data_IF_114651761467
#
_entry.id   IF_114651761467
#
_cell.length_a   1.000
_cell.length_b   1.000
_cell.length_c   1.000
_cell.angle_alpha   90.00
_cell.angle_beta   90.00
_cell.angle_gamma   90.00
#
_symmetry.space_group_name_H-M   'P 1'
#
loop_
_entity.id
_entity.type
_entity.pdbx_description
1 polymer ?
#
# COMPACT_ATOMS: atom_id res chain seq x y z
N UNK A 1 -16.16 -2.95 5.01
CA UNK A 1 -15.54 -2.72 3.75
C UNK A 1 -13.99 -3.10 3.81
N UNK A 2 -13.75 -3.89 2.87
CA UNK A 2 -12.73 -4.66 2.68
C UNK A 2 -11.15 -3.33 2.44
N UNK A 3 -10.24 -3.48 2.85
CA UNK A 3 -8.87 -2.95 2.53
C UNK A 3 -8.37 -3.39 1.44
N UNK A 4 -8.06 -2.34 0.38
CA UNK A 4 -8.15 -2.18 -0.94
C UNK A 4 -6.20 -2.25 -1.40
N UNK A 5 -5.40 -2.57 -1.88
CA UNK A 5 -4.19 -2.98 -2.50
C UNK A 5 -3.79 -2.50 -3.36
N UNK A 6 -2.60 -1.55 -3.19
CA UNK A 6 -2.24 -1.17 -4.98
C UNK A 6 -0.20 -1.03 -4.83
N UNK A 7 -0.33 -2.42 -5.58
CA UNK A 7 1.46 -2.78 -5.22
C UNK A 7 1.89 -2.23 -6.93
N UNK A 8 2.55 -1.07 -6.85
CA UNK A 8 3.37 -0.78 -7.78
C UNK A 8 5.02 -1.32 -7.94
N UNK A 9 5.30 -1.79 -9.45
CA UNK A 9 6.59 -2.71 -9.65
C UNK A 9 7.23 -1.39 -10.76
N UNK A 10 8.53 -1.34 -10.36
CA UNK A 10 9.09 -0.71 -11.49
C UNK A 10 9.07 1.06 -11.65
N UNK A 11 8.02 1.70 -10.98
CA UNK A 11 7.93 2.80 -11.00
C UNK A 11 8.82 3.74 -9.87
N UNK A 12 8.79 5.03 -10.28
CA UNK A 12 10.08 6.04 -9.97
C UNK A 12 9.11 6.79 -8.93
N UNK A 13 9.53 7.67 -8.17
CA UNK A 13 9.05 8.38 -6.92
C UNK A 13 8.09 9.20 -7.31
N UNK A 14 8.57 9.78 -8.71
CA UNK A 14 7.71 10.83 -9.24
C UNK A 14 6.16 10.26 -9.69
N UNK A 15 6.33 9.47 -10.15
CA UNK A 15 5.22 8.43 -10.68
C UNK A 15 4.60 8.09 -9.80
N UNK A 16 4.49 7.19 -8.71
CA UNK A 16 4.57 6.58 -7.27
C UNK A 16 3.57 8.07 -6.87
N UNK A 17 4.10 8.86 -6.65
CA UNK A 17 3.28 10.19 -6.24
C UNK A 17 2.17 10.61 -6.93
N UNK A 18 2.29 10.35 -8.23
CA UNK A 18 1.34 10.53 -9.55
C UNK A 18 0.22 9.98 -8.96
N UNK A 19 0.65 8.46 -9.13
CA UNK A 19 -0.41 7.20 -8.83
C UNK A 19 -1.30 7.41 -8.03
N UNK A 20 -0.33 7.70 -6.79
CA UNK A 20 -1.05 7.95 -5.25
C UNK A 20 -2.29 8.82 -5.38
N UNK A 21 -2.04 10.01 -5.40
CA UNK A 21 -2.74 11.03 -6.30
C UNK A 21 -4.18 11.15 -6.65
N UNK A 22 -3.75 10.34 -7.75
CA UNK A 22 -5.15 9.97 -8.63
C UNK A 22 -5.88 8.89 -8.09
N UNK A 23 -5.20 7.81 -7.36
CA UNK A 23 -6.22 6.74 -7.34
C UNK A 23 -7.22 7.50 -5.52
N UNK A 24 -6.52 8.54 -4.44
CA UNK A 24 -7.22 9.15 -3.40
C UNK A 24 -7.98 9.62 -4.12
N UNK A 25 -8.11 10.64 -5.38
CA UNK A 25 -8.88 11.43 -5.72
C UNK A 25 -10.35 10.81 -6.03
N UNK A 26 -10.14 9.46 -7.15
CA UNK A 26 -11.15 8.70 -7.18
C UNK A 26 -11.89 7.82 -6.90
N UNK A 27 -10.99 7.49 -5.95
CA UNK A 27 -11.84 6.32 -4.45
C UNK A 27 -11.82 7.09 -3.22
N UNK A 28 -12.11 8.04 -2.84
CA UNK A 28 -12.04 8.85 -1.78
C UNK A 28 -12.76 7.69 -0.13
N UNK A 29 -13.72 6.86 -0.56
CA UNK A 29 -14.12 6.19 0.09
C UNK A 29 -14.01 5.11 0.76
N UNK A 30 -12.64 4.26 0.09
CA UNK A 30 -11.75 3.84 -0.31
C UNK A 30 -10.87 3.46 0.65
N UNK A 31 -10.74 2.72 1.78
CA UNK A 31 -9.18 2.38 2.76
C UNK A 31 -8.32 1.84 1.59
N UNK A 32 -7.12 2.62 0.95
CA UNK A 32 -6.24 2.37 -0.07
C UNK A 32 -4.74 2.14 0.66
N UNK A 33 -4.36 0.77 0.93
CA UNK A 33 -3.03 0.51 1.21
C UNK A 33 -1.88 0.29 -0.10
N UNK A 34 -0.83 1.23 -0.22
CA UNK A 34 -0.08 1.29 -1.21
C UNK A 34 1.72 0.62 -0.92
N UNK A 35 1.97 -0.38 -1.69
CA UNK A 35 3.11 -0.72 -1.96
C UNK A 35 3.95 -0.62 -2.67
N UNK A 36 4.71 -0.65 -2.85
CA UNK A 36 6.26 -1.30 -4.04
C UNK A 36 6.94 -2.79 -3.73
N UNK A 37 7.01 -3.62 -4.86
CA UNK A 37 7.65 -3.99 -5.06
C UNK A 37 9.23 -4.13 -4.95
N UNK A 38 10.02 -4.81 -4.15
CA UNK A 38 11.31 -5.00 -4.10
C UNK A 38 11.67 -6.20 -4.12
N UNK A 39 13.28 -6.24 -5.04
CA UNK A 39 13.46 -7.64 -4.78
C UNK A 39 13.59 -8.95 -3.75
N UNK A 40 13.14 -8.16 -2.51
CA UNK A 40 12.96 -9.24 -1.64
C UNK A 40 11.65 -9.29 -1.16
N UNK A 41 10.71 -8.97 -1.92
CA UNK A 41 9.25 -9.64 -1.68
C UNK A 41 8.57 -10.20 -3.27
N UNK A 42 9.86 -9.82 -4.14
CA UNK A 42 8.91 -10.42 -6.05
C UNK A 42 8.85 -12.14 -5.87
N UNK A 43 9.26 -12.83 -4.64
CA UNK A 43 9.25 -14.23 -4.79
C UNK A 43 8.58 -14.41 -4.18
N UNK A 44 7.30 -13.75 -3.02
CA UNK A 44 6.16 -14.08 -2.29
C UNK A 44 5.29 -14.60 -2.84
N UNK A 45 4.58 -15.13 -2.27
CA UNK A 45 3.19 -15.37 -2.60
C UNK A 45 2.56 -13.87 -2.78
N UNK A 46 1.44 -13.38 -3.24
CA UNK A 46 0.77 -12.75 -2.98
C UNK A 46 -0.29 -12.37 -2.03
N UNK A 47 -0.92 -13.58 -1.21
CA UNK A 47 -1.17 -13.72 -0.07
C UNK A 47 -0.56 -13.71 0.82
N UNK A 48 0.90 -13.94 1.05
CA UNK A 48 2.31 -13.56 2.04
C UNK A 48 2.26 -12.16 2.14
N UNK A 49 2.63 -11.24 0.63
CA UNK A 49 2.61 -9.97 0.16
C UNK A 49 1.73 -9.34 1.21
N UNK A 50 0.26 -9.84 1.01
CA UNK A 50 -0.85 -8.53 1.21
C UNK A 50 -1.23 -8.85 2.81
N UNK A 51 -0.75 -10.15 3.92
CA UNK A 51 -0.76 -10.06 5.02
C UNK A 51 0.17 -9.15 5.34
N UNK A 52 2.07 -9.49 5.14
CA UNK A 52 2.56 -8.69 5.37
C UNK A 52 2.19 -7.19 5.71
N UNK A 53 1.80 -6.59 4.40
CA UNK A 53 1.52 -5.19 4.07
C UNK A 53 0.21 -4.67 4.88
N UNK A 54 -0.79 -6.10 5.16
CA UNK A 54 -2.03 -5.50 6.49
C UNK A 54 -1.39 -5.28 7.53
N UNK A 55 -0.22 -6.03 7.52
CA UNK A 55 0.60 -6.16 9.79
C UNK A 55 1.10 -4.50 9.78
N UNK A 56 1.76 -4.04 8.78
CA UNK A 56 2.41 -3.04 8.82
C UNK A 56 1.44 -1.42 8.40
N UNK A 57 0.25 -1.84 7.70
CA UNK A 57 -0.61 -1.17 7.75
C UNK A 57 -1.36 -0.28 9.30
N UNK A 58 -1.61 -1.59 10.04
CA UNK A 58 -1.86 -1.43 11.24
C UNK A 58 -1.49 -1.03 12.52
N UNK A 59 0.05 -1.44 12.23
CA UNK A 59 1.17 -0.60 13.08
C UNK A 59 1.08 0.78 12.91
N UNK A 60 0.94 1.65 11.60
CA UNK A 60 0.94 2.47 11.22
C UNK A 60 -0.02 2.89 11.56
N UNK A 61 -1.06 2.78 11.22
CA UNK A 61 -2.18 3.09 12.01
C UNK A 61 -2.53 3.31 14.02
N UNK A 62 -1.82 2.55 14.59
CA UNK A 62 -1.62 2.59 16.04
C UNK A 62 -0.79 3.72 16.49
N UNK A 63 0.45 4.01 15.63
CA UNK A 63 1.44 4.81 15.92
C UNK A 63 0.68 6.15 15.54
N UNK A 64 0.01 6.10 14.70
CA UNK A 64 -0.54 7.82 14.38
C UNK A 64 -1.80 8.26 15.44
N UNK A 65 -2.07 6.94 16.15
CA UNK A 65 -3.20 7.40 17.06
C UNK A 65 -2.74 7.58 18.00
N UNK A 66 -1.79 7.27 18.80
CA UNK A 66 -1.15 7.81 20.09
C UNK A 66 -0.17 8.81 20.06
N UNK A 67 -0.16 9.56 18.69
CA UNK A 67 0.54 10.48 18.96
C UNK A 67 -0.15 12.06 18.70
#
# INVERSE_FOLDING_TARGET
MGKSFVILHGFENSEIKKAIKILKENFPEKELIFATSTPANLSWSLEDLLNELEKEHEEMKKLKRNK
#
